data_IF_510685156215
#
_entry.id   IF_510685156215
#
_cell.length_a   1.000
_cell.length_b   1.000
_cell.length_c   1.000
_cell.angle_alpha   90.00
_cell.angle_beta   90.00
_cell.angle_gamma   90.00
#
_symmetry.space_group_name_H-M   'P 1'
#
loop_
_entity.id
_entity.type
_entity.pdbx_description
1 polymer ?
#
# COMPACT_ATOMS: atom_id res chain seq x y z
N UNK A 1 59.04 -64.31 -3.99
CA UNK A 1 58.10 -63.23 -3.65
C UNK A 1 58.42 -62.40 -2.67
N UNK A 2 58.37 -61.07 -3.12
CA UNK A 2 58.54 -60.25 -2.16
C UNK A 2 58.07 -58.53 -2.45
N UNK A 3 57.17 -58.47 -1.45
CA UNK A 3 56.20 -56.87 -1.51
C UNK A 3 56.54 -55.69 -1.56
N UNK A 4 55.48 -55.10 -2.17
CA UNK A 4 55.32 -53.40 -2.59
C UNK A 4 56.05 -52.93 -1.15
N UNK A 5 56.51 -51.07 -1.86
CA UNK A 5 55.37 -50.17 -1.51
C UNK A 5 54.95 -49.10 -2.67
N UNK A 6 54.20 -48.57 -2.47
CA UNK A 6 53.46 -47.57 -3.18
C UNK A 6 53.85 -46.23 -3.46
N UNK A 7 53.40 -45.52 -4.75
CA UNK A 7 53.64 -43.82 -4.55
C UNK A 7 52.77 -43.22 -5.45
N UNK A 8 51.84 -42.55 -5.76
CA UNK A 8 51.60 -41.51 -6.46
C UNK A 8 50.54 -40.55 -5.51
N UNK A 9 50.89 -40.05 -4.71
CA UNK A 9 50.28 -38.65 -4.39
C UNK A 9 49.58 -37.77 -5.25
N UNK A 10 48.20 -37.29 -5.29
CA UNK A 10 47.42 -36.60 -5.72
C UNK A 10 47.71 -34.97 -5.13
N UNK A 11 47.50 -34.17 -5.86
CA UNK A 11 47.74 -32.46 -5.37
C UNK A 11 46.42 -31.91 -5.78
N UNK A 12 45.68 -31.17 -4.85
CA UNK A 12 44.44 -30.32 -5.01
C UNK A 12 44.83 -28.94 -4.78
N UNK A 13 44.73 -28.11 -5.50
CA UNK A 13 44.51 -26.43 -5.27
C UNK A 13 43.45 -25.95 -4.70
N UNK A 14 43.39 -25.64 -3.66
CA UNK A 14 42.02 -24.38 -2.91
C UNK A 14 42.16 -23.13 -3.66
N UNK A 15 41.14 -22.85 -4.09
CA UNK A 15 40.67 -21.15 -4.17
C UNK A 15 39.44 -21.42 -3.52
N UNK A 16 39.70 -20.39 -2.08
CA UNK A 16 38.35 -20.41 -1.01
C UNK A 16 37.91 -18.98 -1.42
N UNK A 17 36.67 -18.73 -1.81
CA UNK A 17 35.81 -17.85 -1.58
C UNK A 17 34.73 -17.55 -1.63
N UNK A 18 33.69 -17.08 -0.98
CA UNK A 18 32.20 -16.93 -0.78
C UNK A 18 31.27 -18.89 -0.43
N UNK A 19 30.70 -19.03 0.53
CA UNK A 19 29.63 -18.94 0.97
C UNK A 19 29.67 -19.96 2.54
N UNK A 20 29.88 -19.18 3.34
CA UNK A 20 28.72 -18.94 4.73
C UNK A 20 28.46 -18.24 5.21
N UNK A 21 26.97 -18.30 5.78
CA UNK A 21 26.63 -19.47 6.46
C UNK A 21 25.12 -19.57 6.35
N UNK A 22 24.30 -20.46 6.65
CA UNK A 22 22.81 -20.45 6.85
C UNK A 22 22.76 -22.03 7.80
N UNK A 23 22.51 -21.32 8.69
CA UNK A 23 21.92 -22.39 9.38
C UNK A 23 21.80 -21.15 11.08
N UNK A 24 20.56 -21.21 11.92
CA UNK A 24 20.23 -21.16 13.16
C UNK A 24 18.52 -20.79 13.41
N UNK A 25 18.06 -21.87 13.52
CA UNK A 25 16.80 -22.21 14.54
C UNK A 25 16.82 -21.34 15.41
N UNK A 26 15.32 -20.89 15.42
CA UNK A 26 13.89 -20.59 16.53
C UNK A 26 14.80 -20.07 17.87
N UNK A 27 14.01 -18.83 17.74
CA UNK A 27 13.45 -17.79 19.46
C UNK A 27 11.75 -17.77 19.72
N UNK A 28 11.12 -17.96 20.82
CA UNK A 28 10.18 -17.37 21.12
C UNK A 28 10.12 -16.14 21.68
N UNK A 29 9.87 -15.05 20.83
CA UNK A 29 8.97 -13.79 21.89
C UNK A 29 7.89 -13.30 21.46
N UNK A 30 7.21 -12.70 22.54
CA UNK A 30 5.99 -11.96 22.37
C UNK A 30 6.28 -10.78 22.37
N UNK A 31 5.05 -10.32 22.08
CA UNK A 31 5.43 -8.63 20.91
C UNK A 31 5.77 -7.46 22.49
N UNK A 32 6.40 -6.80 22.24
CA UNK A 32 6.89 -6.00 22.82
C UNK A 32 6.58 -4.90 22.23
N UNK A 33 5.27 -3.86 21.92
CA UNK A 33 5.57 -2.42 21.98
C UNK A 33 6.24 -1.69 22.75
N UNK A 34 7.20 -1.26 22.01
CA UNK A 34 8.15 -0.29 22.83
C UNK A 34 7.39 1.39 22.15
N UNK A 35 6.55 1.50 22.40
CA UNK A 35 6.06 3.18 22.23
C UNK A 35 7.13 4.62 22.97
N UNK A 36 8.19 4.64 22.35
CA UNK A 36 9.23 5.64 22.99
C UNK A 36 8.09 7.14 21.81
N UNK A 37 7.47 7.65 23.13
CA UNK A 37 7.00 8.60 22.77
C UNK A 37 8.41 10.37 22.68
N UNK A 38 8.03 10.78 22.04
CA UNK A 38 9.04 12.15 22.01
C UNK A 38 8.58 13.19 20.69
N UNK A 39 7.58 14.06 21.29
CA UNK A 39 7.23 14.84 19.93
C UNK A 39 7.85 15.60 19.70
N UNK A 40 7.79 14.86 18.30
CA UNK A 40 7.66 15.46 16.57
C UNK A 40 7.11 14.89 15.77
N UNK A 41 6.69 15.39 15.00
CA UNK A 41 5.04 14.99 14.24
C UNK A 41 6.27 14.09 12.93
N UNK A 42 6.94 13.36 13.36
CA UNK A 42 7.70 12.57 12.23
C UNK A 42 7.76 11.16 12.56
N UNK A 43 7.22 10.60 11.14
CA UNK A 43 7.18 9.19 11.31
C UNK A 43 8.16 8.09 11.70
N UNK A 44 7.75 6.92 12.73
CA UNK A 44 9.33 6.22 13.48
C UNK A 44 9.05 4.92 12.19
N UNK A 45 9.99 4.51 11.56
CA UNK A 45 10.33 4.02 10.47
C UNK A 45 10.54 2.64 11.05
N UNK A 46 9.86 1.09 11.27
CA UNK A 46 10.27 -0.18 11.66
C UNK A 46 11.75 -0.68 11.55
N UNK A 47 12.14 -1.43 12.23
CA UNK A 47 13.91 -1.65 12.36
C UNK A 47 13.66 -2.82 10.75
N UNK A 48 12.86 -2.74 10.40
CA UNK A 48 13.08 -3.79 9.20
C UNK A 48 13.45 -2.83 7.95
N UNK A 49 12.73 -1.79 7.87
CA UNK A 49 12.79 -0.72 6.70
C UNK A 49 14.50 -0.51 6.71
N UNK A 50 15.61 -0.90 7.71
CA UNK A 50 17.05 -0.70 7.81
C UNK A 50 17.76 -1.75 7.27
N UNK A 51 17.18 -2.76 6.95
CA UNK A 51 17.96 -4.35 6.71
C UNK A 51 17.72 -3.92 5.22
N UNK A 52 18.89 -4.22 4.75
CA UNK A 52 19.08 -4.34 2.93
C UNK A 52 18.45 -5.14 2.05
N UNK A 53 18.16 -6.45 2.65
CA UNK A 53 17.27 -7.09 1.67
C UNK A 53 15.87 -6.75 1.60
N UNK A 54 15.12 -6.20 2.36
CA UNK A 54 13.93 -5.94 2.92
C UNK A 54 13.96 -4.67 1.45
N UNK A 55 14.69 -4.22 0.40
CA UNK A 55 14.58 -3.61 -0.67
C UNK A 55 15.09 -4.61 -2.34
N UNK A 56 15.42 -5.61 -1.66
CA UNK A 56 15.76 -6.60 -2.78
C UNK A 56 14.59 -7.34 -2.73
N UNK A 57 13.99 -7.74 -3.96
CA UNK A 57 12.88 -9.18 -4.14
C UNK A 57 13.50 -10.35 -3.71
N UNK A 58 12.60 -11.50 -2.90
CA UNK A 58 13.00 -12.29 -2.70
C UNK A 58 12.70 -13.41 -4.19
N UNK A 59 13.79 -14.60 -3.68
CA UNK A 59 13.49 -15.09 -5.39
C UNK A 59 12.22 -16.47 -4.50
N UNK A 60 11.98 -16.90 -3.29
CA UNK A 60 11.65 -17.61 -2.51
C UNK A 60 10.36 -17.07 -2.23
N UNK A 61 9.47 -17.36 -2.18
CA UNK A 61 7.70 -17.77 -2.72
C UNK A 61 7.50 -16.89 -0.84
N UNK A 62 7.53 -17.85 -0.34
CA UNK A 62 6.93 -17.50 0.80
C UNK A 62 7.88 -16.32 1.59
N UNK A 63 9.13 -16.31 1.41
CA UNK A 63 9.46 -15.30 2.02
C UNK A 63 9.45 -13.86 1.29
N UNK A 64 9.12 -13.88 0.18
CA UNK A 64 8.27 -12.82 -0.95
C UNK A 64 7.01 -12.44 -0.51
N UNK A 65 6.61 -13.11 0.17
CA UNK A 65 4.75 -12.86 0.36
C UNK A 65 5.10 -12.40 1.95
N UNK A 66 5.70 -12.81 2.71
CA UNK A 66 6.38 -12.07 3.90
C UNK A 66 6.61 -10.47 3.68
N UNK A 67 7.50 -10.12 2.72
CA UNK A 67 8.31 -8.90 2.37
C UNK A 67 7.00 -8.35 2.12
N UNK A 68 5.93 -8.54 1.08
CA UNK A 68 5.12 -8.02 1.00
C UNK A 68 4.54 -7.80 1.78
N UNK A 69 3.67 -8.23 2.91
CA UNK A 69 3.28 -7.90 4.05
C UNK A 69 3.87 -6.92 4.81
N UNK A 70 4.89 -6.66 5.36
CA UNK A 70 5.93 -5.75 5.92
C UNK A 70 5.34 -4.74 5.14
N UNK A 71 5.67 -4.57 3.84
CA UNK A 71 5.57 -3.55 2.69
C UNK A 71 4.30 -2.91 3.08
N UNK A 72 2.85 -3.94 2.77
CA UNK A 72 1.88 -3.09 3.04
C UNK A 72 1.77 -2.76 4.42
N UNK A 73 2.11 -3.28 5.68
CA UNK A 73 1.97 -2.92 6.72
C UNK A 73 2.86 -1.15 6.90
N UNK A 74 4.19 -1.06 6.19
CA UNK A 74 4.54 0.09 6.16
C UNK A 74 4.20 1.44 5.53
N UNK A 75 4.19 0.89 4.29
CA UNK A 75 2.43 1.89 3.46
C UNK A 75 1.61 2.09 4.13
N UNK A 76 0.47 1.41 4.81
CA UNK A 76 -0.39 1.61 5.59
C UNK A 76 -0.28 3.07 6.66
N UNK A 77 0.95 2.16 7.87
CA UNK A 77 0.94 3.15 8.52
C UNK A 77 1.56 4.40 8.42
N UNK A 78 2.53 4.44 7.42
CA UNK A 78 2.69 5.84 6.69
C UNK A 78 2.01 6.85 5.94
N UNK A 79 0.99 6.19 5.12
CA UNK A 79 -0.02 7.01 4.43
C UNK A 79 -0.82 7.27 5.84
N UNK A 80 -1.17 6.56 7.45
CA UNK A 80 -2.11 6.93 8.31
C UNK A 80 -1.14 8.09 8.62
N UNK A 81 -0.04 8.27 8.78
CA UNK A 81 0.81 9.24 10.14
C UNK A 81 0.84 10.56 9.38
N UNK A 82 0.70 10.27 7.60
CA UNK A 82 0.68 11.48 7.25
C UNK A 82 -0.52 11.86 6.73
N UNK A 83 -1.75 11.12 6.74
CA UNK A 83 -3.42 11.54 6.49
C UNK A 83 -3.03 11.42 4.69
N UNK A 84 -2.11 10.60 4.19
CA UNK A 84 -2.53 10.13 2.77
C UNK A 84 -2.88 9.24 2.07
N UNK A 85 -4.18 9.67 1.45
CA UNK A 85 -5.04 8.59 1.08
C UNK A 85 -4.73 8.49 -0.15
N UNK A 86 -3.58 9.07 -1.04
CA UNK A 86 -3.50 8.64 -2.12
C UNK A 86 -1.88 8.47 -2.62
N UNK A 87 -1.34 7.62 -3.13
CA UNK A 87 -0.07 7.39 -3.45
C UNK A 87 0.53 7.61 -4.94
N UNK A 88 1.40 8.03 -5.14
CA UNK A 88 1.72 8.05 -6.48
C UNK A 88 3.33 7.29 -6.83
N UNK A 89 3.27 6.42 -7.78
CA UNK A 89 4.84 5.66 -8.09
C UNK A 89 5.52 6.83 -8.98
N UNK A 90 4.97 7.48 -9.41
CA UNK A 90 6.14 8.59 -10.06
C UNK A 90 6.50 9.58 -8.56
N UNK A 91 7.14 8.79 -7.57
CA UNK A 91 7.77 9.34 -5.76
C UNK A 91 8.92 10.44 -6.28
N UNK A 92 9.65 10.74 -7.51
CA UNK A 92 10.46 12.31 -7.79
C UNK A 92 10.24 13.28 -7.28
N UNK A 93 10.52 13.96 -6.20
CA UNK A 93 10.44 15.13 -5.37
C UNK A 93 9.05 15.10 -4.72
N UNK A 94 8.24 13.73 -4.42
CA UNK A 94 6.90 13.96 -3.42
C UNK A 94 7.38 13.44 -2.08
N UNK A 95 6.33 13.79 -1.09
CA UNK A 95 6.84 13.62 0.49
C UNK A 95 6.55 12.24 0.40
N UNK A 96 6.07 11.37 -0.07
CA UNK A 96 6.17 10.15 0.10
C UNK A 96 7.62 8.99 -0.52
N UNK A 97 8.46 10.32 -1.40
CA UNK A 97 9.99 9.58 -1.71
C UNK A 97 10.34 8.10 -0.76
N UNK A 98 10.04 8.98 0.65
CA UNK A 98 11.15 8.35 2.01
C UNK A 98 10.25 6.97 2.01
N UNK A 99 9.27 6.97 1.62
CA UNK A 99 8.56 5.20 1.80
C UNK A 99 9.48 4.26 0.91
N UNK A 100 9.81 4.68 -0.40
CA UNK A 100 10.39 3.99 -1.24
C UNK A 100 11.90 3.99 -1.64
N UNK A 101 12.50 4.95 -0.61
CA UNK A 101 13.89 5.25 -0.72
C UNK A 101 14.58 5.41 0.42
N UNK A 102 15.73 4.77 1.66
CA UNK A 102 16.09 4.86 1.93
C UNK A 102 17.59 5.28 2.00
N UNK A 103 17.62 6.61 2.08
CA UNK A 103 18.60 7.00 1.72
C UNK A 103 20.05 7.16 3.12
N UNK A 104 19.32 6.72 4.13
CA UNK A 104 20.58 5.64 5.05
C UNK A 104 21.64 5.08 5.05
N UNK A 105 21.00 4.11 4.31
CA UNK A 105 21.37 2.74 3.59
C UNK A 105 21.76 2.38 2.68
N UNK A 106 21.30 3.97 1.63
CA UNK A 106 21.80 3.95 0.24
C UNK A 106 20.39 2.94 -0.74
N UNK A 107 19.73 2.49 0.11
CA UNK A 107 18.79 1.54 -1.18
C UNK A 107 17.63 2.14 -1.51
N UNK A 108 17.06 1.68 -2.45
CA UNK A 108 15.53 1.94 -2.92
C UNK A 108 15.19 0.77 -3.56
N UNK A 109 13.77 0.67 -3.54
CA UNK A 109 13.03 -0.40 -4.13
C UNK A 109 12.59 -0.23 -5.29
N UNK A 110 12.91 -1.24 -6.25
CA UNK A 110 12.71 -0.74 -7.59
C UNK A 110 10.62 -0.35 -8.16
N UNK A 111 10.98 0.49 -9.01
CA UNK A 111 9.37 0.80 -9.55
C UNK A 111 8.68 -0.68 -9.54
N UNK A 112 9.17 -1.39 -10.47
CA UNK A 112 8.50 -2.80 -10.34
C UNK A 112 7.58 -3.60 -9.63
N UNK A 113 9.28 -3.33 -8.71
CA UNK A 113 8.96 -4.16 -7.33
C UNK A 113 7.85 -3.23 -6.64
N UNK A 114 7.52 -2.34 -6.62
CA UNK A 114 6.61 -1.74 -5.91
C UNK A 114 5.29 -1.39 -6.24
N UNK A 115 5.00 -1.90 -7.58
CA UNK A 115 4.18 -1.84 -8.45
C UNK A 115 3.53 -3.59 -7.88
N UNK A 116 4.26 -4.34 -8.15
CA UNK A 116 3.78 -5.70 -6.78
C UNK A 116 3.77 -5.45 -5.44
N UNK A 117 3.99 -4.91 -4.89
CA UNK A 117 3.76 -4.70 -3.76
C UNK A 117 2.09 -3.97 -3.60
N UNK A 118 2.04 -3.32 -4.09
CA UNK A 118 0.48 -2.07 -4.45
C UNK A 118 -0.43 -2.99 -4.78
N UNK A 119 0.09 -4.17 -5.81
CA UNK A 119 -0.79 -4.49 -6.69
C UNK A 119 -1.37 -6.00 -5.52
N UNK A 120 -0.36 -6.44 -4.82
CA UNK A 120 -0.61 -7.57 -3.61
C UNK A 120 -1.87 -6.60 -2.63
N UNK A 121 -1.36 -5.36 -2.29
CA UNK A 121 -2.45 -4.79 -1.56
C UNK A 121 -3.84 -4.63 -2.12
N UNK A 122 -3.84 -4.31 -3.38
CA UNK A 122 -5.15 -4.57 -4.08
C UNK A 122 -5.70 -5.56 -3.88
N UNK A 123 -5.15 -6.81 -4.03
CA UNK A 123 -5.61 -7.89 -3.96
C UNK A 123 -6.50 -8.08 -2.08
N UNK A 124 -5.53 -7.83 -1.40
CA UNK A 124 -6.32 -7.23 -0.07
C UNK A 124 -7.44 -6.49 0.48
N UNK A 125 -7.52 -5.89 -1.02
CA UNK A 125 -8.83 -4.69 -0.61
C UNK A 125 -8.23 -3.33 -0.20
N UNK A 126 -6.97 -3.10 0.22
CA UNK A 126 -6.12 -2.20 1.01
C UNK A 126 -5.81 -1.45 0.12
N UNK A 127 -5.47 -1.04 -1.08
CA UNK A 127 -5.70 -0.44 -2.48
C UNK A 127 -6.11 -0.04 -3.79
N UNK A 128 -6.64 0.80 -3.97
CA UNK A 128 -7.14 1.03 -5.62
C UNK A 128 -6.61 1.62 -6.24
N UNK A 129 -6.32 1.15 -8.00
CA UNK A 129 -6.02 1.80 -8.71
C UNK A 129 -6.81 2.98 -8.90
N UNK A 130 -5.90 4.68 -9.09
CA UNK A 130 -6.68 5.75 -10.09
C UNK A 130 -6.54 5.17 -11.02
N UNK A 131 -7.04 5.15 -12.04
CA UNK A 131 -7.38 5.00 -13.60
C UNK A 131 -7.64 6.77 -14.13
N UNK A 132 -6.58 7.05 -14.70
CA UNK A 132 -6.90 8.30 -15.55
C UNK A 132 -7.82 8.87 -15.63
N UNK A 133 -9.19 7.81 -15.95
CA UNK A 133 -10.69 8.51 -16.02
C UNK A 133 -10.52 8.08 -14.45
N UNK A 134 -10.89 9.55 -13.85
CA UNK A 134 -11.91 9.14 -12.77
C UNK A 134 -13.62 8.68 -12.65
N UNK A 135 -13.85 7.74 -11.91
CA UNK A 135 -15.69 7.40 -12.55
C UNK A 135 -15.92 6.60 -12.63
N UNK A 136 -16.58 5.37 -11.98
CA UNK A 136 -18.10 4.16 -12.23
C UNK A 136 -17.24 3.01 -11.97
N UNK A 137 -18.01 2.53 -11.24
CA UNK A 137 -18.00 0.72 -11.15
C UNK A 137 -18.90 0.37 -12.60
N UNK A 138 -18.19 -0.86 -12.95
CA UNK A 138 -18.85 -1.82 -13.96
C UNK A 138 -17.89 -2.91 -13.97
N UNK A 139 -18.07 -4.36 -14.03
CA UNK A 139 -19.10 -4.88 -14.86
C UNK A 139 -18.25 -5.20 -15.73
N UNK A 140 -18.82 -6.58 -16.23
CA UNK A 140 -17.69 -7.18 -16.88
C UNK A 140 -19.01 -7.07 -18.48
N UNK A 141 -17.95 -6.95 -19.98
CA UNK A 141 -18.77 -7.01 -20.87
C UNK A 141 -18.00 -7.08 -22.03
N UNK A 142 -17.58 -7.90 -22.82
CA UNK A 142 -16.62 -8.19 -24.33
C UNK A 142 -17.71 -7.53 -25.44
N UNK A 143 -16.64 -6.74 -26.11
CA UNK A 143 -16.68 -7.02 -27.68
C UNK A 143 -15.09 -6.97 -28.60
N UNK A 144 -15.69 -7.32 -29.55
CA UNK A 144 -14.42 -7.41 -30.15
C UNK A 144 -14.57 -6.60 -31.49
N UNK A 145 -12.81 -6.57 -32.18
CA UNK A 145 -12.83 -6.00 -33.40
C UNK A 145 -12.59 -4.45 -33.60
N UNK A 146 -11.48 -3.86 -34.40
CA UNK A 146 -10.42 -4.26 -35.32
C UNK A 146 -9.97 -3.51 -35.86
N UNK A 147 -8.57 -3.08 -36.35
CA UNK A 147 -8.08 -2.28 -37.74
C UNK A 147 -7.08 -1.14 -37.67
N UNK A 148 -5.48 -1.50 -37.80
CA UNK A 148 -4.88 -1.22 -38.31
C UNK A 148 -3.84 0.33 -37.56
N UNK A 149 -2.80 0.60 -37.61
CA UNK A 149 -1.85 0.01 -38.64
C UNK A 149 -0.91 0.81 -38.66
N UNK A 150 0.63 1.42 -38.72
CA UNK A 150 1.18 2.50 -39.18
C UNK A 150 2.41 2.41 -37.90
N UNK A 151 3.40 2.39 -38.37
CA UNK A 151 5.05 2.51 -37.34
C UNK A 151 5.75 4.07 -37.56
N UNK A 152 6.38 3.87 -36.87
CA UNK A 152 7.57 4.78 -36.63
C UNK A 152 8.26 4.22 -35.84
N UNK A 153 9.79 4.40 -35.34
CA UNK A 153 10.80 3.55 -35.02
C UNK A 153 11.64 4.38 -34.27
N UNK A 154 11.89 4.40 -32.99
CA UNK A 154 13.49 4.24 -32.32
C UNK A 154 13.87 5.28 -31.53
N UNK A 155 13.73 4.74 -29.89
CA UNK A 155 15.16 4.80 -28.90
C UNK A 155 14.90 3.98 -27.47
N UNK A 156 15.35 3.31 -26.90
CA UNK A 156 15.91 2.81 -25.86
C UNK A 156 15.28 3.00 -24.91
N UNK A 157 14.22 2.13 -24.05
CA UNK A 157 14.69 1.12 -22.96
C UNK A 157 14.33 1.54 -21.65
N UNK A 158 13.42 1.29 -21.50
CA UNK A 158 12.58 0.54 -19.72
C UNK A 158 11.03 0.56 -20.33
N UNK A 159 10.68 -1.65 -20.44
CA UNK A 159 9.49 -1.96 -20.41
C UNK A 159 8.32 -1.56 -18.95
N UNK A 160 8.01 -0.11 -19.25
CA UNK A 160 7.37 0.70 -18.66
C UNK A 160 5.65 0.07 -19.35
N UNK A 161 5.10 -1.37 -18.94
CA UNK A 161 3.95 -1.56 -18.77
C UNK A 161 3.08 -0.99 -18.22
N UNK A 162 2.24 0.09 -18.89
CA UNK A 162 1.33 0.76 -18.69
C UNK A 162 0.22 0.56 -17.34
N UNK A 163 0.98 0.51 -16.41
CA UNK A 163 0.11 -0.16 -15.53
C UNK A 163 -0.33 1.75 -14.93
N UNK A 164 -1.48 1.80 -13.44
CA UNK A 164 -1.87 3.32 -12.92
C UNK A 164 -0.29 3.73 -12.06
N UNK A 165 -0.06 4.85 -12.36
CA UNK A 165 1.11 5.10 -11.32
C UNK A 165 0.17 6.16 -10.02
N UNK A 166 -1.04 6.54 -10.36
CA UNK A 166 -1.44 6.58 -8.54
C UNK A 166 -2.74 5.57 -8.11
N UNK A 167 -2.41 5.34 -6.83
CA UNK A 167 -3.14 4.27 -6.10
C UNK A 167 -3.95 5.51 -5.25
N UNK A 168 -5.19 4.71 -4.92
CA UNK A 168 -6.23 5.10 -3.14
C UNK A 168 -5.40 3.81 -2.49
N UNK A 169 -5.11 4.46 -1.05
CA UNK A 169 -4.41 3.88 -0.11
C UNK A 169 -5.03 3.51 0.90
N UNK A 170 -5.56 2.60 1.46
CA UNK A 170 -6.94 2.45 2.80
C UNK A 170 -6.38 1.77 3.51
N UNK A 171 -5.56 2.73 4.83
CA UNK A 171 -5.46 1.90 6.13
C UNK A 171 -6.96 1.88 6.78
N UNK A 172 -7.76 2.39 6.38
CA UNK A 172 -9.38 2.14 7.08
C UNK A 172 -10.00 2.09 5.38
N UNK A 173 -11.03 0.79 4.99
CA UNK A 173 -11.55 0.74 4.15
C UNK A 173 -13.12 1.42 3.73
N UNK A 174 -13.14 2.08 3.04
CA UNK A 174 -14.64 2.52 2.64
C UNK A 174 -15.60 2.23 3.52
N UNK A 175 -15.89 0.73 3.92
CA UNK A 175 -16.37 -0.09 4.40
C UNK A 175 -16.40 0.22 6.15
N UNK A 176 -15.42 0.06 6.22
CA UNK A 176 -14.76 0.71 8.05
C UNK A 176 -15.27 2.21 8.61
N UNK A 177 -14.63 3.21 7.33
CA UNK A 177 -14.98 4.15 7.55
C UNK A 177 -16.49 4.98 7.55
N UNK A 178 -17.70 4.06 6.85
CA UNK A 178 -19.07 4.03 6.48
C UNK A 178 -19.82 3.44 8.05
N UNK A 179 -18.99 2.77 8.56
CA UNK A 179 -19.23 2.06 10.03
C UNK A 179 -19.09 3.34 11.10
N UNK A 180 -18.09 4.00 11.27
CA UNK A 180 -17.68 4.92 12.10
C UNK A 180 -18.16 5.81 11.75
N UNK A 181 -19.02 6.70 10.44
CA UNK A 181 -19.92 7.82 10.35
C UNK A 181 -21.25 7.05 10.75
N UNK A 182 -21.63 5.82 10.32
CA UNK A 182 -23.14 5.36 11.25
C UNK A 182 -23.22 5.44 12.58
N UNK A 183 -21.99 4.26 13.14
CA UNK A 183 -21.79 5.18 14.31
C UNK A 183 -22.17 6.76 14.96
N UNK A 184 -21.34 7.34 14.75
CA UNK A 184 -21.19 8.55 14.95
C UNK A 184 -22.73 9.13 15.14
N UNK A 185 -23.29 8.95 13.81
CA UNK A 185 -24.81 9.48 13.39
C UNK A 185 -25.98 9.31 14.69
N UNK A 186 -25.47 8.00 14.83
CA UNK A 186 -26.25 6.88 15.48
C UNK A 186 -26.29 7.35 17.50
N UNK A 187 -24.89 8.37 17.32
CA UNK A 187 -24.52 8.22 18.87
C UNK A 187 -25.49 10.06 19.16
N UNK A 188 -24.96 10.59 18.35
CA UNK A 188 -25.35 11.90 17.83
C UNK A 188 -27.19 12.76 17.61
N UNK A 189 -27.61 11.27 17.71
CA UNK A 189 -29.20 11.09 17.04
C UNK A 189 -29.56 12.17 15.95
N UNK A 190 -28.46 12.11 14.74
CA UNK A 190 -28.26 12.98 13.94
C UNK A 190 -29.31 11.98 12.63
N UNK A 191 -29.64 10.97 12.76
CA UNK A 191 -30.77 10.44 12.03
C UNK A 191 -32.24 11.20 11.31
N UNK A 192 -32.82 11.31 10.13
CA UNK A 192 -33.55 12.03 9.89
C UNK A 192 -33.52 13.39 9.34
N UNK A 193 -32.15 13.89 9.61
CA UNK A 193 -31.53 15.26 9.00
C UNK A 193 -30.62 15.03 8.46
N UNK A 194 -31.13 16.08 7.21
CA UNK A 194 -29.85 16.42 6.21
C UNK A 194 -28.51 16.98 6.33
N UNK A 195 -27.20 16.21 6.46
CA UNK A 195 -25.79 16.72 6.51
C UNK A 195 -25.04 17.33 5.49
N UNK A 196 -24.60 18.09 5.13
CA UNK A 196 -23.65 18.51 4.11
C UNK A 196 -22.04 17.60 4.25
N UNK A 197 -21.50 17.32 3.25
CA UNK A 197 -19.97 16.74 3.48
C UNK A 197 -19.21 17.43 4.21
N UNK A 198 -19.28 18.96 4.19
CA UNK A 198 -18.68 19.90 5.02
C UNK A 198 -19.04 19.84 6.49
N UNK A 199 -20.27 19.13 6.77
CA UNK A 199 -20.44 19.17 8.05
C UNK A 199 -20.00 17.79 8.78
N UNK A 200 -19.86 16.86 7.71
CA UNK A 200 -19.44 15.23 8.25
C UNK A 200 -17.54 15.62 8.54
N UNK A 201 -16.79 16.25 7.69
CA UNK A 201 -15.83 16.39 7.38
C UNK A 201 -14.61 17.42 8.29
N UNK A 202 -15.45 18.31 8.29
CA UNK A 202 -14.74 19.77 9.21
C UNK A 202 -16.06 20.64 10.00
N UNK A 203 -17.13 19.62 10.46
CA UNK A 203 -18.07 20.82 11.15
C UNK A 203 -17.62 20.51 12.83
N UNK A 204 -18.22 21.36 13.63
CA UNK A 204 -17.56 21.15 14.98
C UNK A 204 -17.87 19.81 15.88
N UNK A 205 -18.86 19.49 15.62
CA UNK A 205 -19.45 17.81 15.79
C UNK A 205 -18.90 16.72 16.27
N UNK A 206 -17.91 17.07 14.59
CA UNK A 206 -17.30 15.84 14.38
C UNK A 206 -16.11 15.90 14.74
N UNK A 207 -15.15 17.27 15.42
CA UNK A 207 -13.83 17.64 15.99
C UNK A 207 -13.83 16.16 17.06
N UNK A 208 -12.44 15.30 16.75
CA UNK A 208 -12.27 14.69 17.55
C UNK A 208 -12.60 13.23 17.21
N UNK A 209 -13.43 13.08 16.01
CA UNK A 209 -13.58 11.63 15.11
C UNK A 209 -12.62 11.28 14.97
N UNK A 210 -12.27 10.08 13.96
CA UNK A 210 -11.44 9.93 13.34
C UNK A 210 -11.53 9.89 11.78
N UNK A 211 -12.71 10.35 11.27
CA UNK A 211 -12.87 10.92 9.75
C UNK A 211 -13.01 12.34 9.98
N UNK A 212 -12.81 13.11 11.27
CA UNK A 212 -12.67 14.09 10.85
C UNK A 212 -11.43 14.78 10.15
N UNK A 213 -11.43 15.84 8.73
CA UNK A 213 -10.65 15.88 7.50
C UNK A 213 -10.59 14.91 6.77
N UNK A 214 -11.66 13.93 6.64
CA UNK A 214 -11.47 13.11 5.81
C UNK A 214 -11.32 13.47 4.11
N UNK A 215 -10.92 12.71 3.04
CA UNK A 215 -10.68 13.28 1.90
C UNK A 215 -12.12 13.01 1.57
N UNK A 216 -12.99 14.18 1.08
CA UNK A 216 -14.33 14.45 0.33
C UNK A 216 -14.67 12.94 -0.27
N UNK A 217 -13.85 12.88 -1.42
CA UNK A 217 -13.73 11.56 -2.32
C UNK A 217 -13.94 10.03 -1.51
N UNK A 218 -12.76 9.65 0.02
CA UNK A 218 -13.02 9.00 0.28
C UNK A 218 -14.20 8.78 1.01
N UNK A 219 -15.06 10.26 1.86
CA UNK A 219 -15.80 10.24 2.10
C UNK A 219 -17.25 10.00 1.42
N UNK A 220 -16.85 10.25 0.37
CA UNK A 220 -18.04 9.70 -0.59
C UNK A 220 -18.01 8.05 -0.75
N UNK A 221 -17.25 7.74 -1.34
CA UNK A 221 -17.24 6.05 -1.11
C UNK A 221 -17.34 5.48 0.06
N UNK A 222 -17.15 5.75 1.38
CA UNK A 222 -18.10 5.59 2.55
C UNK A 222 -19.33 5.47 2.56
N UNK A 223 -19.87 7.12 2.59
CA UNK A 223 -21.80 7.40 1.76
C UNK A 223 -22.21 6.46 1.07
N UNK A 224 -21.40 6.11 -0.34
CA UNK A 224 -22.08 4.75 -1.48
C UNK A 224 -22.06 3.23 -0.58
N UNK A 225 -21.36 2.68 0.61
CA UNK A 225 -21.89 1.99 1.09
C UNK A 225 -23.35 2.14 1.69
N UNK A 226 -23.06 3.30 2.46
CA UNK A 226 -24.31 3.29 3.54
C UNK A 226 -25.23 3.69 2.73
N UNK A 227 -25.69 4.10 1.64
CA UNK A 227 -26.30 4.03 0.47
C UNK A 227 -26.93 2.79 -0.20
N UNK A 228 -25.74 1.65 -0.22
CA UNK A 228 -26.06 0.33 -0.45
C UNK A 228 -26.44 0.01 0.31
N UNK A 229 -26.39 -0.33 1.70
CA UNK A 229 -26.69 -0.79 3.00
C UNK A 229 -27.98 -0.25 3.49
N UNK A 230 -28.43 0.63 2.61
CA UNK A 230 -30.34 1.12 2.85
C UNK A 230 -30.28 2.05 4.18
N UNK A 231 -28.99 2.49 4.91
CA UNK A 231 -28.94 3.50 5.79
C UNK A 231 -28.68 4.68 5.67
N UNK A 232 -28.12 5.02 4.32
CA UNK A 232 -28.02 6.79 4.04
C UNK A 232 -28.49 6.97 2.64
N UNK A 233 -29.14 8.17 2.33
CA UNK A 233 -28.94 8.89 0.63
C UNK A 233 -28.32 9.73 0.57
N UNK A 234 -28.25 10.46 -0.39
CA UNK A 234 -27.12 11.60 -0.87
C UNK A 234 -27.94 12.11 -1.64
N UNK A 235 -28.03 13.72 -1.54
CA UNK A 235 -28.47 14.34 -2.69
C UNK A 235 -27.37 15.53 -2.75
N UNK A 236 -28.51 16.34 -3.93
CA UNK A 236 -27.27 17.37 -4.37
C UNK A 236 -26.55 16.94 -5.45
N UNK A 237 -26.18 17.82 -6.57
CA UNK A 237 -25.00 17.79 -7.78
C UNK A 237 -23.83 18.35 -7.35
N UNK A 238 -22.52 17.83 -7.37
CA UNK A 238 -21.26 18.04 -7.23
C UNK A 238 -20.65 19.03 -6.43
N UNK A 239 -20.92 20.35 -6.05
CA UNK A 239 -20.59 21.23 -5.22
C UNK A 239 -21.78 21.25 -4.16
N UNK A 240 -22.92 20.80 -3.85
CA UNK A 240 -24.16 21.04 -3.08
C UNK A 240 -24.37 19.92 -2.53
N UNK A 241 -23.24 19.15 -2.43
CA UNK A 241 -23.58 17.30 -1.88
C UNK A 241 -24.13 17.22 -0.31
N UNK A 242 -25.51 16.83 -0.07
CA UNK A 242 -25.54 16.47 1.38
C UNK A 242 -26.07 14.85 1.52
N UNK A 243 -25.85 14.94 2.51
CA UNK A 243 -26.16 13.25 2.99
C UNK A 243 -27.53 13.15 4.14
N UNK A 244 -28.34 12.24 3.83
CA UNK A 244 -29.63 11.67 4.47
C UNK A 244 -29.46 10.67 5.37
N UNK A 245 -29.41 10.27 6.50
CA UNK A 245 -29.29 9.05 7.04
C UNK A 245 -30.53 8.76 7.76
N UNK A 246 -30.62 7.06 7.72
CA UNK A 246 -31.95 6.60 8.26
C UNK A 246 -31.61 5.75 9.65
#
# INVERSE_FOLDING_TARGET
MAATPASSTPTPTPTAAAAAAAAAVAATAAPSSSSSSSGTNTFTFPSEYQFPPFFTKQTNLATLHAQHEKWSSLILSYCRHHRLFRLSLSYDGAPHEALFRNRRISRSLRLADAREVLEFMRREGRAEPVGANGGSGGGGGNTNNGGGGGGGAGKDGAGGVGGPDLYWIYWRTPDEWAALVEAWVDETAQKGTVLTLYELTEGDGTRGTEFYGLDPDLLQKALQVLVKRGKAQIFGQEDQQGVKFF
#
